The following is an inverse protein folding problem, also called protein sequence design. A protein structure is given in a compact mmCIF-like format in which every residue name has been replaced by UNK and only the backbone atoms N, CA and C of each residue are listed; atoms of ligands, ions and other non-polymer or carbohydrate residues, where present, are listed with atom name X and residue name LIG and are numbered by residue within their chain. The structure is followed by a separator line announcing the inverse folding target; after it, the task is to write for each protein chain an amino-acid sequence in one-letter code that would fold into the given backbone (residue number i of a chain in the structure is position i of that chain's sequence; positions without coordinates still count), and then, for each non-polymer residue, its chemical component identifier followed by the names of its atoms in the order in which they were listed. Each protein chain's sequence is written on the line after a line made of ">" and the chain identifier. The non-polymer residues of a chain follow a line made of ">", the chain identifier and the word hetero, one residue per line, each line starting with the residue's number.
data_IF_430254404769
#
_entry.id   IF_430254404769
#
_cell.length_a   1.000
_cell.length_b   1.000
_cell.length_c   1.000
_cell.angle_alpha   90.00
_cell.angle_beta   90.00
_cell.angle_gamma   90.00
#
_symmetry.space_group_name_H-M   'P 1'
#
loop_
_entity.id
_entity.type
_entity.pdbx_description
1 polymer ?
#
# COMPACT_ATOMS: atom_id res chain seq x y z
N UNK A 1 1.77 -5.87 13.98
CA UNK A 1 0.74 -6.12 13.17
C UNK A 1 0.89 -6.17 11.79
N UNK A 2 -0.06 -6.94 11.24
CA UNK A 2 -0.01 -6.87 10.27
C UNK A 2 -1.49 -6.82 9.10
N UNK A 3 -1.26 -5.64 8.19
CA UNK A 3 -2.43 -5.00 7.34
C UNK A 3 -2.90 -6.11 6.48
N UNK A 4 -3.92 -6.86 5.96
CA UNK A 4 -4.54 -7.27 5.28
C UNK A 4 -5.29 -6.55 3.92
N UNK A 5 -4.86 -6.51 2.87
CA UNK A 5 -5.90 -5.85 1.96
C UNK A 5 -6.04 -6.30 0.68
N UNK A 6 -6.96 -6.55 -0.22
CA UNK A 6 -6.92 -7.18 -1.54
C UNK A 6 -6.05 -6.33 -2.21
N UNK A 7 -5.80 -6.68 -3.52
CA UNK A 7 -4.96 -6.08 -4.96
C UNK A 7 -6.16 -5.53 -5.50
N UNK A 8 -7.84 -5.66 -5.33
CA UNK A 8 -8.98 -5.08 -5.63
C UNK A 8 -8.82 -4.27 -4.82
N UNK A 9 -8.76 -3.82 -3.47
CA UNK A 9 -9.29 -2.50 -2.75
C UNK A 9 -8.03 -1.71 -2.91
N UNK A 10 -6.74 -2.25 -3.05
CA UNK A 10 -5.87 -0.81 -3.56
C UNK A 10 -5.94 -0.48 -4.73
N UNK A 11 -6.44 -1.11 -6.08
CA UNK A 11 -6.45 -0.54 -6.83
C UNK A 11 -7.91 -0.05 -7.47
N UNK A 12 -8.95 0.00 -6.71
CA UNK A 12 -10.19 0.76 -5.93
C UNK A 12 -9.36 2.29 -5.15
N UNK A 13 -8.70 2.28 -4.17
CA UNK A 13 -8.07 3.32 -3.84
C UNK A 13 -7.23 4.09 -4.30
N UNK A 14 -6.94 3.66 -5.43
CA UNK A 14 -5.55 4.56 -6.66
C UNK A 14 -4.58 3.98 -5.96
N UNK A 15 -4.10 3.23 -5.20
CA UNK A 15 -2.91 2.62 -4.74
C UNK A 15 -1.84 1.78 -4.88
N UNK A 16 -2.59 1.13 -6.08
CA UNK A 16 -2.10 0.06 -6.91
C UNK A 16 -0.66 0.01 -6.77
N UNK A 17 -0.32 1.32 -7.58
CA UNK A 17 0.88 1.36 -8.41
C UNK A 17 1.77 1.68 -7.15
N UNK A 18 1.64 2.49 -6.07
CA UNK A 18 2.40 2.97 -4.63
C UNK A 18 2.58 1.47 -4.31
N UNK A 19 1.93 0.74 -4.29
CA UNK A 19 2.01 -0.87 -3.33
C UNK A 19 3.31 -1.21 -4.49
N UNK A 20 2.95 -1.51 -5.62
CA UNK A 20 3.78 -1.91 -6.34
C UNK A 20 5.45 -1.55 -6.44
N UNK A 21 5.38 -0.51 -6.29
CA UNK A 21 6.87 0.71 -6.07
C UNK A 21 7.18 0.18 -5.12
N UNK A 22 6.35 -0.06 -3.84
CA UNK A 22 7.13 -0.13 -2.75
C UNK A 22 7.61 -1.26 -2.20
N UNK A 23 6.78 -2.68 -2.88
CA UNK A 23 6.85 -3.91 -3.17
C UNK A 23 8.25 -4.26 -3.90
N UNK A 24 8.14 -4.00 -4.59
CA UNK A 24 8.67 -4.38 -6.53
C UNK A 24 7.65 -5.65 -6.79
N UNK A 25 6.63 -4.90 -6.49
CA UNK A 25 5.81 -6.24 -7.49
C UNK A 25 5.38 -5.96 -8.77
N UNK A 26 5.27 -6.90 -9.79
CA UNK A 26 5.14 -6.59 -10.67
C UNK A 26 3.44 -5.67 -11.23
N UNK A 27 3.95 -4.50 -11.52
CA UNK A 27 1.94 -3.66 -12.04
C UNK A 27 1.26 -4.53 -13.03
N UNK A 28 1.46 -4.94 -13.56
CA UNK A 28 0.84 -5.73 -14.15
C UNK A 28 0.69 -7.46 -14.09
N UNK A 29 1.00 -7.95 -12.89
CA UNK A 29 0.65 -8.70 -12.06
C UNK A 29 -0.35 -9.38 -12.62
N UNK A 30 -2.19 -8.36 -12.08
CA UNK A 30 -3.45 -8.53 -12.63
C UNK A 30 -3.67 -8.84 -14.05
N UNK A 31 -2.96 -8.31 -14.69
CA UNK A 31 -3.30 -7.95 -15.98
C UNK A 31 -2.97 -8.98 -17.00
N UNK A 32 -1.95 -10.07 -16.73
CA UNK A 32 -1.06 -11.29 -17.01
C UNK A 32 -2.03 -12.33 -16.65
N UNK A 33 -2.48 -12.02 -15.52
CA UNK A 33 -3.04 -13.60 -14.78
C UNK A 33 -2.30 -14.24 -14.03
N UNK A 34 -1.05 -13.34 -13.53
CA UNK A 34 -0.06 -13.57 -12.47
C UNK A 34 -0.19 -13.67 -11.05
N UNK A 35 -1.28 -13.01 -11.18
CA UNK A 35 -2.07 -12.53 -9.74
C UNK A 35 -3.71 -12.47 -10.02
N UNK A 36 -4.37 -12.88 -8.85
CA UNK A 36 -5.87 -12.62 -8.28
C UNK A 36 -6.32 -11.27 -8.04
N UNK A 37 -6.90 -10.34 -8.53
CA UNK A 37 -7.80 -9.22 -7.79
C UNK A 37 -8.07 -9.57 -6.41
N UNK A 38 -8.55 -10.13 -6.33
CA UNK A 38 -9.29 -11.26 -4.28
C UNK A 38 -7.95 -11.69 -4.21
N UNK A 39 -6.53 -11.45 -4.44
CA UNK A 39 -5.78 -12.02 -3.33
C UNK A 39 -5.70 -11.20 -2.03
N UNK A 40 -5.54 -11.76 -1.61
CA UNK A 40 -4.73 -10.82 -0.21
C UNK A 40 -3.38 -10.70 0.44
N UNK A 41 -3.41 -9.37 0.13
CA UNK A 41 -1.74 -8.41 0.21
C UNK A 41 -1.37 -8.68 1.67
N UNK A 42 -0.74 -8.99 2.46
CA UNK A 42 -0.15 -8.81 3.64
C UNK A 42 0.92 -7.70 3.98
N UNK A 43 0.23 -6.35 4.26
CA UNK A 43 1.60 -5.28 4.63
C UNK A 43 2.04 -5.18 5.61
N UNK A 44 3.07 -4.70 5.83
CA UNK A 44 3.64 -4.38 7.16
C UNK A 44 3.22 -2.99 7.67
N UNK A 45 3.26 -2.60 8.80
CA UNK A 45 2.30 -1.70 9.51
C UNK A 45 3.10 -0.52 8.57
N UNK A 46 4.77 -0.38 8.59
CA UNK A 46 5.07 0.84 8.33
C UNK A 46 4.53 0.66 6.60
N UNK A 47 4.65 0.14 5.65
CA UNK A 47 4.01 -0.12 4.81
C UNK A 47 3.03 0.35 4.06
N UNK A 48 1.84 -0.04 5.33
CA UNK A 48 0.27 0.74 5.32
C UNK A 48 0.59 2.22 5.57
N UNK A 49 1.28 2.02 6.52
CA UNK A 49 1.72 4.02 6.61
C UNK A 49 2.01 5.21 5.38
N UNK A 50 2.60 4.04 4.91
CA UNK A 50 3.85 4.81 3.61
C UNK A 50 2.46 4.92 2.96
N UNK A 51 1.49 3.73 2.56
CA UNK A 51 0.32 4.50 1.31
C UNK A 51 -0.79 4.92 1.58
N UNK A 52 -0.95 5.45 3.06
CA UNK A 52 -1.67 5.98 3.54
C UNK A 52 -3.29 5.29 3.82
N UNK A 53 -2.79 3.99 4.24
CA UNK A 53 -3.79 2.99 4.75
C UNK A 53 -4.08 2.58 6.38
N UNK A 54 -3.20 3.40 7.06
CA UNK A 54 -3.22 4.06 8.40
C UNK A 54 -2.92 5.85 8.34
N UNK A 55 -3.89 6.04 9.64
CA UNK A 55 -3.35 7.24 10.02
C UNK A 55 -2.30 7.49 10.75
N UNK A 56 -1.22 8.75 10.67
CA UNK A 56 -0.12 9.08 11.00
C UNK A 56 -0.38 8.63 12.11
N UNK A 57 0.55 9.01 13.22
CA UNK A 57 0.39 9.67 14.38
C UNK A 57 0.70 10.88 14.63
N UNK A 58 0.27 11.80 15.52
CA UNK A 58 0.85 13.40 15.59
C UNK A 58 1.99 13.41 15.54
N UNK A 59 2.46 12.75 16.08
CA UNK A 59 4.42 13.12 16.11
C UNK A 59 5.12 12.30 14.56
N UNK A 60 4.31 11.66 13.57
CA UNK A 60 4.82 11.21 12.10
C UNK A 60 4.40 12.21 11.27
N UNK A 61 3.44 12.95 11.73
CA UNK A 61 2.93 14.16 11.03
C UNK A 61 3.90 15.15 11.38
N UNK A 62 4.14 15.59 12.10
CA UNK A 62 4.90 16.72 12.66
C UNK A 62 6.36 16.68 11.47
N UNK A 63 6.62 15.42 11.62
CA UNK A 63 8.39 15.14 11.08
C UNK A 63 8.40 15.21 9.37
N UNK A 64 7.07 15.74 8.74
CA UNK A 64 6.66 15.60 7.40
C UNK A 64 5.73 16.87 7.20
N UNK A 65 5.80 17.69 8.02
CA UNK A 65 6.02 19.43 7.79
C UNK A 65 6.66 19.71 8.31
N UNK A 66 7.54 19.84 8.98
CA UNK A 66 8.89 20.41 9.63
C UNK A 66 10.35 20.12 8.29
N UNK A 67 10.16 19.55 7.35
CA UNK A 67 10.86 18.93 6.12
C UNK A 67 11.27 20.35 4.91
N UNK A 68 10.29 21.24 5.20
CA UNK A 68 10.36 22.93 4.40
C UNK A 68 11.02 23.95 4.88
#
# INVERSE_FOLDING_TARGET
>A
MKITITARELFDRGLWMDYCNLTGTNDWAIAEGLMSDDEELSLTHKQAKKLGLLALTPEEKWDLEERW
#
